data_IF_084916826476
#
_entry.id   IF_084916826476
#
_cell.length_a   1.000
_cell.length_b   1.000
_cell.length_c   1.000
_cell.angle_alpha   90.00
_cell.angle_beta   90.00
_cell.angle_gamma   90.00
#
_symmetry.space_group_name_H-M   'P 1'
#
loop_
_entity.id
_entity.type
_entity.pdbx_description
1 polymer ?
#
# COMPACT_ATOMS: atom_id res chain seq x y z
N UNK A 1 -32.81 -15.47 -9.34
CA UNK A 1 -32.33 -15.89 -8.42
C UNK A 1 -33.81 -16.56 -7.87
N UNK A 2 -33.47 -17.13 -7.07
CA UNK A 2 -34.31 -17.90 -5.66
C UNK A 2 -34.77 -16.98 -4.68
N UNK A 3 -35.82 -16.45 -4.67
CA UNK A 3 -36.53 -15.49 -3.22
C UNK A 3 -36.67 -16.86 -1.97
N UNK A 4 -36.39 -15.79 -1.01
CA UNK A 4 -36.60 -16.50 0.27
C UNK A 4 -37.25 -14.99 1.26
N UNK A 5 -38.49 -15.91 1.57
CA UNK A 5 -39.32 -15.10 2.50
C UNK A 5 -38.89 -15.24 4.44
N UNK A 6 -39.09 -14.49 5.03
CA UNK A 6 -38.26 -14.60 6.60
C UNK A 6 -39.14 -12.95 7.24
N UNK A 7 -39.35 -13.20 8.35
CA UNK A 7 -39.87 -11.80 9.10
C UNK A 7 -38.57 -11.29 10.15
N UNK A 8 -38.40 -9.92 10.25
CA UNK A 8 -37.69 -9.07 10.84
C UNK A 8 -38.78 -8.41 11.45
N UNK A 9 -38.43 -8.03 12.90
CA UNK A 9 -38.76 -7.66 13.88
C UNK A 9 -40.71 -7.18 13.41
N UNK A 10 -41.34 -8.50 13.19
CA UNK A 10 -42.30 -8.49 13.10
C UNK A 10 -43.29 -8.14 11.55
N UNK A 11 -42.64 -7.61 10.49
CA UNK A 11 -42.80 -6.93 9.19
C UNK A 11 -41.89 -8.22 8.18
N UNK A 12 -42.59 -8.68 7.17
CA UNK A 12 -42.26 -9.43 6.20
C UNK A 12 -41.22 -9.43 5.01
N UNK A 13 -40.02 -9.59 4.92
CA UNK A 13 -39.32 -9.39 4.32
C UNK A 13 -39.09 -10.38 3.08
N UNK A 14 -38.47 -9.95 2.23
CA UNK A 14 -38.30 -11.16 0.67
C UNK A 14 -36.83 -10.86 0.64
N UNK A 15 -36.06 -11.58 0.14
CA UNK A 15 -34.67 -11.21 -0.42
C UNK A 15 -34.13 -12.38 -1.04
N UNK A 16 -32.69 -11.95 -2.06
CA UNK A 16 -32.55 -13.34 -2.44
C UNK A 16 -31.92 -14.09 -2.14
N UNK A 17 -32.14 -15.42 -2.40
CA UNK A 17 -31.07 -16.93 -2.12
C UNK A 17 -29.78 -16.65 -1.79
N UNK A 18 -29.31 -17.35 -0.78
CA UNK A 18 -27.94 -16.76 -0.50
C UNK A 18 -27.26 -15.64 0.04
N UNK A 19 -28.20 -14.84 0.33
CA UNK A 19 -27.92 -13.58 1.34
C UNK A 19 -27.71 -13.95 2.38
N UNK A 20 -27.28 -12.94 3.57
CA UNK A 20 -26.58 -13.21 4.81
C UNK A 20 -28.41 -12.50 5.25
N UNK A 21 -28.87 -12.46 6.60
CA UNK A 21 -29.59 -12.38 7.34
C UNK A 21 -29.58 -10.34 7.80
N UNK A 22 -27.95 -9.95 7.78
CA UNK A 22 -27.78 -8.32 7.67
C UNK A 22 -28.36 -8.06 6.20
N UNK A 23 -27.65 -8.57 5.18
CA UNK A 23 -27.71 -7.90 3.76
C UNK A 23 -29.71 -8.02 3.59
N UNK A 24 -30.51 -8.91 4.07
CA UNK A 24 -31.87 -9.08 3.51
C UNK A 24 -32.49 -8.25 5.00
N UNK A 25 -32.00 -7.55 5.89
CA UNK A 25 -32.06 -6.26 6.89
C UNK A 25 -32.40 -5.05 6.59
N UNK A 26 -30.87 -4.61 5.94
CA UNK A 26 -29.96 -3.74 5.14
C UNK A 26 -31.05 -3.56 4.23
N UNK A 27 -31.72 -4.29 3.18
CA UNK A 27 -31.98 -4.15 1.76
C UNK A 27 -33.71 -3.56 2.15
N UNK A 28 -34.07 -4.10 3.52
CA UNK A 28 -35.47 -3.92 4.04
C UNK A 28 -35.76 -2.83 5.05
N UNK A 29 -34.42 -1.98 5.13
CA UNK A 29 -34.52 -0.50 5.52
C UNK A 29 -34.00 -0.99 7.21
N UNK A 30 -34.15 -1.92 7.71
CA UNK A 30 -33.67 -2.14 9.21
C UNK A 30 -31.60 -2.02 9.42
N UNK A 31 -31.86 -1.09 9.93
CA UNK A 31 -29.80 -0.67 11.19
C UNK A 31 -30.23 -1.74 11.66
N UNK A 32 -28.86 -2.34 11.37
CA UNK A 32 -28.00 -3.86 12.65
C UNK A 32 -27.05 -2.79 12.41
N UNK A 33 -26.51 -2.73 13.82
CA UNK A 33 -24.91 -2.14 13.50
C UNK A 33 -23.63 -2.66 13.23
N UNK A 34 -22.68 -2.23 13.11
CA UNK A 34 -21.48 -3.41 12.44
C UNK A 34 -20.31 -2.85 12.76
N UNK A 35 -19.07 -3.19 13.14
CA UNK A 35 -17.76 -2.44 13.29
C UNK A 35 -16.70 -3.60 12.50
N UNK A 36 -16.80 -4.85 12.36
CA UNK A 36 -16.33 -5.57 11.75
C UNK A 36 -16.60 -6.10 10.47
N UNK A 37 -17.97 -6.12 9.61
CA UNK A 37 -18.39 -6.02 8.50
C UNK A 37 -17.64 -4.74 7.55
N UNK A 38 -17.74 -5.06 5.92
CA UNK A 38 -17.31 -4.54 5.16
C UNK A 38 -17.55 -5.22 3.79
N UNK A 39 -18.56 -4.94 3.30
CA UNK A 39 -18.81 -5.74 1.99
C UNK A 39 -17.81 -5.92 0.77
N UNK A 40 -16.62 -5.69 0.33
CA UNK A 40 -15.72 -5.88 -0.11
C UNK A 40 -15.13 -7.35 0.69
N UNK A 41 -15.57 -8.01 2.17
CA UNK A 41 -14.42 -8.90 2.72
C UNK A 41 -15.57 -9.99 3.09
N UNK A 42 -15.56 -11.45 3.37
CA UNK A 42 -16.15 -12.43 3.80
C UNK A 42 -16.26 -11.69 5.08
N UNK A 43 -17.69 -12.50 5.57
CA UNK A 43 -18.04 -11.73 7.25
C UNK A 43 -17.50 -12.81 7.83
N UNK A 44 -16.89 -12.18 9.34
CA UNK A 44 -16.12 -13.35 10.02
C UNK A 44 -17.13 -12.91 11.67
N UNK A 45 -18.00 -12.39 12.14
CA UNK A 45 -18.57 -12.09 12.94
C UNK A 45 -17.97 -11.57 14.22
N UNK A 46 -16.66 -10.90 14.08
CA UNK A 46 -15.74 -10.70 14.71
C UNK A 46 -16.30 -9.55 16.14
N UNK A 47 -17.44 -8.66 15.81
CA UNK A 47 -17.10 -7.95 16.87
C UNK A 47 -18.78 -8.00 17.45
N UNK A 48 -19.22 -8.98 16.98
CA UNK A 48 -20.76 -9.50 17.42
C UNK A 48 -21.96 -8.25 17.76
N UNK A 49 -21.54 -7.29 17.14
CA UNK A 49 -22.46 -6.12 16.90
C UNK A 49 -23.78 -6.60 16.83
N UNK A 50 -23.70 -7.27 15.41
CA UNK A 50 -24.62 -7.84 14.46
C UNK A 50 -25.55 -9.08 15.22
N UNK A 51 -25.64 -9.32 16.15
CA UNK A 51 -26.24 -10.26 16.99
C UNK A 51 -28.14 -10.07 16.51
N UNK A 52 -28.32 -10.80 16.14
CA UNK A 52 -29.71 -10.69 16.34
C UNK A 52 -30.54 -12.26 16.90
N UNK A 53 -31.83 -12.46 17.43
CA UNK A 53 -32.85 -13.63 17.78
C UNK A 53 -33.35 -13.75 16.43
N UNK A 54 -33.28 -15.23 16.70
CA UNK A 54 -33.91 -15.88 15.66
C UNK A 54 -34.75 -17.09 16.03
N UNK A 55 -35.69 -17.33 15.46
CA UNK A 55 -36.51 -18.50 16.02
C UNK A 55 -36.87 -19.51 14.39
N UNK A 56 -36.26 -20.42 15.08
CA UNK A 56 -36.44 -21.72 13.31
C UNK A 56 -37.22 -22.92 14.31
N UNK A 57 -38.33 -23.52 14.11
CA UNK A 57 -38.94 -24.58 14.40
C UNK A 57 -39.42 -24.33 16.15
N UNK A 58 -39.61 -23.17 16.62
CA UNK A 58 -40.25 -22.80 17.83
C UNK A 58 -39.27 -22.65 18.59
N UNK A 59 -37.61 -22.57 18.11
CA UNK A 59 -36.85 -22.83 19.08
C UNK A 59 -35.89 -21.45 18.84
N UNK A 60 -35.76 -20.69 19.89
CA UNK A 60 -34.65 -19.54 19.75
C UNK A 60 -33.34 -19.75 20.19
N UNK A 61 -32.50 -18.75 19.43
CA UNK A 61 -30.91 -18.58 19.42
C UNK A 61 -30.37 -17.08 19.02
N UNK A 62 -29.56 -17.02 20.08
CA UNK A 62 -29.14 -15.82 19.40
C UNK A 62 -27.73 -16.45 18.27
N UNK A 63 -27.79 -15.43 16.86
CA UNK A 63 -26.59 -15.81 15.82
C UNK A 63 -26.43 -14.10 15.60
N UNK A 64 -24.96 -14.19 15.00
CA UNK A 64 -24.68 -13.39 14.16
C UNK A 64 -25.05 -13.01 12.54
N UNK A 65 -25.83 -11.59 12.78
CA UNK A 65 -26.78 -11.44 11.45
C UNK A 65 -25.79 -11.08 10.05
N UNK A 66 -24.74 -11.16 10.31
CA UNK A 66 -23.88 -10.91 9.18
C UNK A 66 -23.16 -11.90 8.13
N UNK A 67 -23.19 -13.35 9.01
CA UNK A 67 -22.38 -14.73 8.08
C UNK A 67 -23.77 -15.63 8.42
N UNK A 68 -24.66 -15.38 9.36
CA UNK A 68 -25.37 -16.05 9.04
C UNK A 68 -26.72 -16.68 8.07
N UNK A 69 -27.18 -17.01 7.54
CA UNK A 69 -27.77 -17.55 5.94
C UNK A 69 -29.37 -16.59 6.04
N UNK A 70 -29.80 -16.06 5.01
CA UNK A 70 -31.23 -15.72 5.27
C UNK A 70 -32.05 -16.79 4.92
N UNK A 71 -32.82 -17.61 5.51
CA UNK A 71 -33.75 -18.90 5.34
C UNK A 71 -34.71 -18.71 5.40
N UNK A 72 -35.85 -19.29 4.19
CA UNK A 72 -37.28 -19.31 4.18
C UNK A 72 -37.99 -19.33 5.87
N UNK A 73 -38.81 -18.86 6.14
CA UNK A 73 -39.87 -18.79 7.49
C UNK A 73 -39.10 -18.68 9.05
N UNK A 74 -37.92 -18.04 8.62
CA UNK A 74 -37.28 -17.41 10.01
C UNK A 74 -37.93 -16.33 10.53
N UNK A 75 -38.26 -16.53 11.71
CA UNK A 75 -38.13 -15.02 12.83
C UNK A 75 -37.15 -14.36 13.46
N UNK A 76 -36.83 -12.96 12.76
CA UNK A 76 -35.76 -12.80 13.39
C UNK A 76 -36.28 -11.48 14.44
N UNK A 77 -35.71 -10.94 15.58
CA UNK A 77 -35.90 -10.18 16.32
C UNK A 77 -34.43 -8.80 16.14
N UNK A 78 -34.70 -7.88 16.28
CA UNK A 78 -32.95 -6.90 15.85
C UNK A 78 -32.60 -6.52 17.17
N UNK A 79 -34.21 -6.35 18.03
CA UNK A 79 -34.01 -4.99 19.10
C UNK A 79 -34.67 -5.69 20.26
N UNK A 80 -34.64 -6.93 20.57
CA UNK A 80 -35.40 -7.83 21.69
C UNK A 80 -34.53 -7.40 22.80
N UNK A 81 -35.21 -7.01 24.31
CA UNK A 81 -34.56 -6.82 25.59
C UNK A 81 -33.09 -7.73 25.20
N UNK A 82 -33.30 -8.88 25.09
CA UNK A 82 -31.86 -9.62 25.63
C UNK A 82 -30.71 -8.89 24.30
N UNK A 83 -31.29 -8.69 23.36
CA UNK A 83 -30.06 -8.15 22.38
C UNK A 83 -29.69 -7.05 22.92
N UNK A 84 -30.38 -5.89 23.40
CA UNK A 84 -30.20 -4.88 23.34
C UNK A 84 -29.25 -4.81 24.58
N UNK A 85 -29.12 -5.72 25.52
CA UNK A 85 -28.64 -5.80 26.34
C UNK A 85 -26.82 -6.04 26.17
N UNK A 86 -27.41 -7.38 25.48
CA UNK A 86 -26.05 -7.80 24.64
C UNK A 86 -25.28 -6.96 24.19
N UNK A 87 -25.77 -6.25 23.46
CA UNK A 87 -25.12 -4.71 22.41
C UNK A 87 -24.63 -4.07 23.29
N UNK A 88 -24.93 -3.41 24.69
CA UNK A 88 -24.48 -2.77 25.29
C UNK A 88 -23.38 -3.11 26.04
N UNK A 89 -23.61 -4.64 26.30
CA UNK A 89 -22.13 -5.25 27.36
C UNK A 89 -21.24 -5.18 26.14
N UNK A 90 -21.25 -5.44 25.22
CA UNK A 90 -20.07 -5.24 23.72
C UNK A 90 -19.88 -4.41 23.70
N UNK A 91 -20.54 -2.79 23.69
CA UNK A 91 -20.32 -1.82 23.50
C UNK A 91 -19.88 -1.16 24.79
N UNK A 92 -19.89 -1.86 26.05
CA UNK A 92 -19.04 -1.32 27.16
C UNK A 92 -17.86 -1.61 27.44
N UNK A 93 -17.22 -3.01 27.02
CA UNK A 93 -16.08 -3.72 26.13
C UNK A 93 -15.17 -2.93 25.89
N UNK A 94 -15.90 -2.46 24.27
CA UNK A 94 -15.72 -1.82 23.18
C UNK A 94 -14.83 -0.43 24.07
N UNK A 95 -15.80 0.22 24.78
CA UNK A 95 -15.50 1.48 25.49
C UNK A 95 -14.83 1.67 25.91
N UNK A 96 -14.43 0.61 26.86
CA UNK A 96 -13.49 0.16 28.02
C UNK A 96 -12.27 -0.24 27.41
N UNK A 97 -11.94 -0.53 25.99
CA UNK A 97 -10.74 -1.08 25.22
C UNK A 97 -10.46 0.49 24.77
N UNK A 98 -11.09 1.51 23.76
CA UNK A 98 -11.16 2.18 22.70
C UNK A 98 -11.76 3.77 23.73
N UNK A 99 -11.85 4.07 24.79
CA UNK A 99 -12.01 5.53 25.54
C UNK A 99 -12.66 6.67 24.29
N UNK A 100 -11.38 6.91 23.46
CA UNK A 100 -10.90 8.10 23.03
C UNK A 100 -11.59 7.90 21.42
N UNK A 101 -12.01 6.84 20.90
CA UNK A 101 -12.56 6.33 19.60
C UNK A 101 -14.17 7.05 19.20
N UNK A 102 -14.16 8.21 18.50
CA UNK A 102 -15.23 8.85 18.41
C UNK A 102 -16.31 8.02 17.89
N UNK A 103 -16.61 6.95 17.53
CA UNK A 103 -17.41 6.04 16.22
C UNK A 103 -17.37 5.25 17.46
N UNK A 104 -16.86 4.64 18.60
CA UNK A 104 -17.07 3.16 19.54
C UNK A 104 -17.78 4.34 20.84
N UNK A 105 -17.27 5.50 21.02
CA UNK A 105 -18.00 6.64 21.56
C UNK A 105 -19.89 6.56 21.52
N UNK A 106 -19.56 7.16 20.17
CA UNK A 106 -20.96 7.74 19.88
C UNK A 106 -22.39 6.26 19.67
N UNK A 107 -21.96 5.01 19.63
CA UNK A 107 -22.25 3.60 19.55
C UNK A 107 -22.33 3.72 20.72
N UNK A 108 -22.07 3.71 21.93
CA UNK A 108 -21.94 3.26 23.36
C UNK A 108 -22.85 4.31 23.85
N UNK A 109 -23.14 5.36 23.57
CA UNK A 109 -23.80 6.61 23.77
C UNK A 109 -25.34 5.97 22.97
N UNK A 110 -25.54 5.72 22.09
CA UNK A 110 -26.83 5.29 21.72
C UNK A 110 -27.48 4.12 22.12
N UNK A 111 -26.51 3.36 22.99
CA UNK A 111 -27.24 2.32 23.39
C UNK A 111 -26.94 2.03 25.07
N UNK A 112 -27.08 3.82 25.58
CA UNK A 112 -27.17 3.84 26.77
C UNK A 112 -26.08 3.54 27.90
N UNK A 113 -24.64 3.58 27.37
CA UNK A 113 -23.57 3.44 27.87
C UNK A 113 -22.56 4.43 28.43
N UNK A 114 -22.83 4.84 29.14
CA UNK A 114 -21.86 6.22 29.54
C UNK A 114 -20.83 5.86 30.10
N UNK A 115 -20.55 5.12 30.70
CA UNK A 115 -18.85 4.37 31.29
C UNK A 115 -18.92 2.67 31.66
N UNK A 116 -17.60 2.58 31.29
CA UNK A 116 -17.41 1.41 31.42
C UNK A 116 -17.44 0.88 32.59
N UNK A 117 -18.08 -0.91 33.28
CA UNK A 117 -17.61 -0.89 34.54
C UNK A 117 -16.17 -2.16 34.45
N UNK A 118 -15.62 -2.00 33.30
CA UNK A 118 -13.69 -2.17 33.10
C UNK A 118 -13.38 -1.78 32.98
N UNK A 119 -12.08 -1.38 33.51
CA UNK A 119 -10.62 -0.54 33.32
C UNK A 119 -10.18 -1.62 32.16
N UNK A 120 -10.12 -1.39 30.89
CA UNK A 120 -9.10 -1.58 29.71
C UNK A 120 -8.17 -0.94 29.67
N UNK A 121 -7.61 -1.18 28.68
CA UNK A 121 -6.41 -0.34 28.02
C UNK A 121 -6.98 0.89 27.60
N UNK A 122 -6.11 1.56 27.56
CA UNK A 122 -6.09 2.95 26.35
C UNK A 122 -6.03 2.93 25.29
N UNK A 123 -6.46 1.84 24.12
CA UNK A 123 -5.96 1.26 22.86
C UNK A 123 -6.78 2.62 21.82
N UNK A 124 -6.11 2.39 20.67
CA UNK A 124 -7.19 2.39 19.67
C UNK A 124 -8.05 1.45 18.43
N UNK A 125 -7.45 0.26 18.89
CA UNK A 125 -7.58 -0.66 18.02
C UNK A 125 -8.67 -1.75 18.82
N UNK A 126 -10.14 -1.88 18.28
CA UNK A 126 -10.82 -3.17 18.66
C UNK A 126 -10.94 -4.21 17.76
N UNK A 127 -9.58 -4.77 17.22
CA UNK A 127 -9.27 -5.87 16.94
C UNK A 127 -10.30 -6.34 15.97
N UNK A 128 -11.09 -5.70 15.17
CA UNK A 128 -12.28 -6.23 13.64
C UNK A 128 -11.49 -6.72 13.20
N UNK A 129 -10.06 -6.95 12.69
CA UNK A 129 -8.97 -7.38 11.77
C UNK A 129 -9.73 -6.92 10.18
N UNK A 130 -10.37 -6.22 10.23
CA UNK A 130 -10.56 -5.30 8.81
C UNK A 130 -9.13 -5.42 7.95
N UNK A 131 -8.21 -4.48 8.54
CA UNK A 131 -7.31 -3.97 8.00
C UNK A 131 -6.29 -5.35 7.75
N UNK A 132 -5.92 -6.03 8.56
CA UNK A 132 -5.36 -7.20 7.97
C UNK A 132 -5.86 -8.42 6.82
N UNK A 133 -7.74 -8.40 7.11
CA UNK A 133 -7.95 -9.20 5.92
C UNK A 133 -8.20 -8.11 4.89
N UNK A 134 -8.25 -6.78 4.21
CA UNK A 134 -8.00 -6.45 3.37
C UNK A 134 -6.62 -5.81 2.54
N UNK A 135 -5.87 -6.06 3.78
CA UNK A 135 -4.42 -6.47 3.00
C UNK A 135 -4.10 -7.63 2.39
N UNK A 136 -4.51 -9.02 3.27
CA UNK A 136 -4.25 -9.94 2.56
C UNK A 136 -5.53 -10.69 1.19
N UNK A 137 -6.35 -10.75 1.50
CA UNK A 137 -7.69 -11.03 0.90
C UNK A 137 -8.07 -9.86 -0.68
N UNK A 138 -7.88 -8.77 -0.41
CA UNK A 138 -8.11 -7.87 -1.30
C UNK A 138 -6.67 -7.45 -2.22
N UNK A 139 -5.38 -6.77 -1.33
CA UNK A 139 -4.37 -6.00 -1.81
C UNK A 139 -3.12 -6.91 -2.15
N UNK A 140 -3.24 -8.78 -1.44
CA UNK A 140 -2.56 -9.71 -1.82
C UNK A 140 -1.17 -9.31 -1.37
N UNK A 141 -0.87 -8.24 -0.15
CA UNK A 141 0.24 -7.85 0.15
C UNK A 141 0.47 -8.87 1.65
N UNK A 142 -0.06 -9.01 2.26
CA UNK A 142 -0.30 -9.42 3.81
C UNK A 142 0.53 -8.95 4.79
N UNK A 143 0.73 -7.42 4.42
CA UNK A 143 1.63 -6.75 5.58
C UNK A 143 1.42 -7.02 6.95
N UNK A 144 0.03 -7.19 7.69
CA UNK A 144 -0.79 -7.10 8.48
C UNK A 144 -0.89 -8.34 9.14
N UNK A 145 -1.15 -8.54 10.34
CA UNK A 145 -1.72 -9.90 10.66
C UNK A 145 -2.15 -10.14 12.53
N UNK A 146 -2.76 -10.54 12.79
CA UNK A 146 -3.26 -11.19 14.09
C UNK A 146 -2.15 -11.69 14.36
N UNK A 147 -1.36 -10.96 15.86
CA UNK A 147 0.22 -11.12 16.37
C UNK A 147 -0.60 -11.88 18.24
N UNK A 148 0.25 -12.75 18.49
CA UNK A 148 0.05 -12.99 19.97
C UNK A 148 -1.07 -13.78 19.84
N UNK A 149 -1.77 -14.30 21.15
CA UNK A 149 -3.13 -14.67 21.82
C UNK A 149 -3.85 -13.83 22.99
N UNK A 150 -4.94 -14.38 23.24
CA UNK A 150 -5.62 -14.15 24.72
C UNK A 150 -5.22 -12.49 24.71
N UNK A 151 -5.70 -12.09 26.01
CA UNK A 151 -5.58 -10.68 26.45
C UNK A 151 -4.65 -9.76 25.54
N UNK A 152 -3.22 -10.70 25.38
CA UNK A 152 -1.79 -9.80 24.50
C UNK A 152 -2.50 -9.84 22.75
N UNK A 153 -3.21 -10.67 22.53
CA UNK A 153 -3.76 -10.51 21.40
C UNK A 153 -3.91 -8.56 20.55
N UNK A 154 -2.73 -8.60 19.10
CA UNK A 154 -3.26 -7.08 18.86
C UNK A 154 -3.24 -7.37 17.05
N UNK A 155 -3.25 -6.91 16.41
CA UNK A 155 -3.07 -6.53 14.91
C UNK A 155 -1.88 -5.85 14.52
N UNK A 156 -0.92 -6.75 14.00
CA UNK A 156 0.05 -5.70 13.92
C UNK A 156 1.37 -6.36 12.56
N UNK A 157 2.12 -5.83 12.32
CA UNK A 157 3.54 -6.25 11.09
C UNK A 157 3.85 -7.69 12.17
N UNK A 158 4.47 -8.87 11.72
CA UNK A 158 5.25 -9.62 12.15
C UNK A 158 6.49 -9.33 12.78
N UNK A 159 6.49 -9.94 14.13
CA UNK A 159 7.34 -9.73 14.92
C UNK A 159 7.21 -8.01 15.53
N UNK A 160 6.46 -6.85 15.60
CA UNK A 160 6.19 -6.02 15.47
C UNK A 160 7.09 -4.95 15.10
N UNK A 161 7.49 -5.72 13.80
CA UNK A 161 8.49 -4.68 12.98
C UNK A 161 8.23 -3.89 11.78
N UNK A 162 8.85 -3.40 11.09
CA UNK A 162 8.36 -2.81 9.82
C UNK A 162 8.64 -3.96 8.78
N UNK A 163 6.94 -3.78 8.09
CA UNK A 163 6.77 -5.05 7.42
C UNK A 163 7.77 -4.46 5.95
N UNK A 164 8.42 -5.60 5.47
CA UNK A 164 8.64 -5.33 3.97
C UNK A 164 7.82 -5.81 3.02
N UNK A 165 6.89 -5.83 3.46
CA UNK A 165 5.65 -5.97 2.06
C UNK A 165 4.78 -4.92 1.96
N UNK A 166 4.48 -4.08 2.82
CA UNK A 166 3.83 -2.65 2.94
C UNK A 166 3.82 -2.13 1.95
N UNK A 167 3.22 -2.02 0.88
CA UNK A 167 3.26 -0.64 -0.28
C UNK A 167 3.03 0.17 0.16
N UNK A 168 2.54 0.57 1.70
CA UNK A 168 1.96 2.21 1.97
C UNK A 168 0.29 2.36 0.68
N UNK A 169 -0.12 1.33 0.45
CA UNK A 169 -0.94 1.32 -0.39
C UNK A 169 -1.98 2.54 0.45
N UNK A 170 -2.38 2.25 1.48
CA UNK A 170 -3.52 2.91 3.26
C UNK A 170 -4.83 1.95 2.75
N UNK A 171 -5.38 0.97 2.13
CA UNK A 171 -6.22 0.36 1.84
C UNK A 171 -6.65 -0.24 3.40
N UNK A 172 -5.76 -0.62 4.52
CA UNK A 172 -6.36 -0.86 5.81
C UNK A 172 -6.48 0.50 6.63
N UNK A 173 -6.22 1.64 6.05
CA UNK A 173 -6.54 2.79 6.60
C UNK A 173 -8.15 2.89 6.41
N UNK A 174 -7.97 2.49 5.20
CA UNK A 174 -9.50 3.00 4.58
C UNK A 174 -11.18 2.37 5.34
N UNK A 175 -10.67 1.24 5.53
CA UNK A 175 -11.31 -0.17 6.07
C UNK A 175 -11.26 0.12 7.83
N UNK A 176 -10.66 0.59 8.48
CA UNK A 176 -10.52 1.10 9.50
C UNK A 176 -11.19 1.61 10.23
N UNK A 177 -12.29 0.94 11.33
CA UNK A 177 -13.12 1.54 11.98
C UNK A 177 -13.13 2.68 13.37
N UNK A 178 -11.67 2.72 13.48
CA UNK A 178 -11.27 3.80 14.77
C UNK A 178 -10.09 4.59 13.47
N UNK A 179 -8.66 5.19 14.59
CA UNK A 179 -8.09 5.85 14.31
C UNK A 179 -5.93 4.67 14.32
N UNK A 180 -6.58 3.23 14.98
CA UNK A 180 -5.63 2.25 14.97
C UNK A 180 -4.44 2.43 14.38
N UNK A 181 -4.71 2.28 12.92
CA UNK A 181 -3.96 2.23 11.57
C UNK A 181 -3.15 3.52 11.20
N UNK A 182 -3.90 4.33 11.24
CA UNK A 182 -2.86 5.78 11.31
C UNK A 182 -1.94 6.20 12.37
N UNK A 183 -1.92 5.52 12.78
CA UNK A 183 -1.30 5.47 14.67
C UNK A 183 -0.14 4.54 14.38
N UNK A 184 -0.08 3.50 13.65
CA UNK A 184 0.72 2.60 13.90
C UNK A 184 2.02 3.04 13.07
N UNK A 185 2.93 2.63 13.91
CA UNK A 185 4.27 3.45 13.23
C UNK A 185 5.06 2.04 12.21
N UNK A 186 4.87 0.18 12.22
CA UNK A 186 5.45 -0.55 11.84
C UNK A 186 5.07 -1.02 10.34
N UNK A 187 3.56 -0.22 9.96
CA UNK A 187 2.42 0.06 8.84
C UNK A 187 2.54 1.41 8.53
N UNK A 188 2.66 1.33 7.08
CA UNK A 188 3.23 2.54 6.41
C UNK A 188 2.04 3.18 5.36
N UNK A 189 0.72 3.27 5.99
CA UNK A 189 -0.67 3.77 5.47
C UNK A 189 -0.34 5.11 4.77
N UNK A 190 -0.35 5.50 4.03
CA UNK A 190 -0.75 7.17 3.44
C UNK A 190 -2.19 7.19 2.83
N UNK A 191 -2.35 7.95 3.49
CA UNK A 191 -3.40 8.92 3.54
C UNK A 191 -3.45 10.26 2.55
N UNK A 192 -4.57 10.21 1.20
CA UNK A 192 -4.73 11.49 0.96
C UNK A 192 -4.32 13.08 1.49
N UNK A 193 -4.95 13.44 2.84
CA UNK A 193 -4.24 14.03 3.55
C UNK A 193 -3.02 14.11 3.80
N UNK A 194 -2.42 12.89 4.57
CA UNK A 194 -0.80 12.87 4.22
C UNK A 194 0.10 13.03 3.02
N UNK A 195 -0.73 12.92 1.96
CA UNK A 195 0.25 13.08 0.90
C UNK A 195 0.15 14.58 0.59
N UNK A 196 -0.66 15.39 0.95
CA UNK A 196 -0.54 17.03 0.81
C UNK A 196 0.15 17.26 1.58
N UNK A 197 0.16 17.39 2.87
CA UNK A 197 1.17 17.51 3.66
C UNK A 197 2.19 17.10 3.38
N UNK A 198 2.81 15.98 3.42
CA UNK A 198 4.40 15.99 2.53
C UNK A 198 4.74 16.92 1.36
N UNK A 199 3.83 16.69 0.33
CA UNK A 199 3.88 17.54 -0.55
C UNK A 199 4.40 18.78 -0.44
N UNK A 200 3.68 19.86 0.29
CA UNK A 200 3.91 21.23 1.17
C UNK A 200 4.79 21.48 2.00
N UNK A 201 5.30 20.01 2.97
CA UNK A 201 6.26 20.38 3.38
C UNK A 201 7.63 20.11 2.82
N UNK A 202 7.68 19.25 2.11
CA UNK A 202 8.84 18.74 1.90
C UNK A 202 9.07 18.64 0.30
N UNK A 203 8.14 19.13 -0.65
CA UNK A 203 8.35 19.70 -1.89
C UNK A 203 8.39 21.09 -2.45
N UNK A 204 8.92 21.60 -3.41
CA UNK A 204 8.99 23.25 -3.69
C UNK A 204 8.47 23.09 -5.49
N UNK A 205 7.59 24.00 -6.24
CA UNK A 205 7.23 24.29 -6.78
C UNK A 205 6.16 24.57 -7.36
N UNK A 206 5.73 24.23 -9.03
CA UNK A 206 4.03 24.07 -9.15
C UNK A 206 3.78 22.11 -9.34
N UNK A 207 2.37 22.46 -8.82
CA UNK A 207 1.43 21.70 -8.34
C UNK A 207 0.83 21.42 -9.78
N UNK A 208 1.21 20.08 -10.38
CA UNK A 208 0.15 19.29 -11.43
C UNK A 208 -0.36 17.86 -10.58
N UNK A 209 -1.61 17.91 -11.38
CA UNK A 209 -2.47 16.63 -10.79
C UNK A 209 -1.46 15.09 -10.54
N UNK A 210 -1.19 15.19 -12.20
CA UNK A 210 -0.93 13.76 -12.82
C UNK A 210 0.90 13.16 -12.08
N UNK A 211 1.76 14.59 -12.37
CA UNK A 211 2.94 14.53 -11.96
C UNK A 211 3.53 14.63 -10.49
N UNK A 212 2.57 15.87 -9.63
CA UNK A 212 3.01 15.91 -8.31
C UNK A 212 3.26 17.23 -8.35
N UNK A 213 3.85 17.60 -7.32
CA UNK A 213 4.82 18.88 -7.26
C UNK A 213 5.89 18.94 -7.71
N UNK A 214 6.44 19.89 -8.54
CA UNK A 214 7.98 19.67 -9.10
C UNK A 214 8.17 21.00 -9.46
N UNK A 215 9.95 21.60 -9.45
CA UNK A 215 10.36 22.47 -9.73
C UNK A 215 10.13 22.88 -10.91
N UNK A 216 10.94 21.53 -11.67
CA UNK A 216 11.51 21.51 -13.11
C UNK A 216 11.51 20.17 -13.27
N UNK A 217 11.08 20.44 -14.69
CA UNK A 217 11.37 18.82 -15.47
C UNK A 217 13.09 18.73 -16.95
N UNK A 218 13.38 18.20 -16.01
CA UNK A 218 14.94 18.09 -17.35
C UNK A 218 15.60 16.81 -18.13
N UNK A 219 15.80 16.26 -19.18
CA UNK A 219 16.45 15.46 -19.82
C UNK A 219 17.96 15.28 -19.10
N UNK A 220 18.60 14.35 -19.21
CA UNK A 220 19.61 14.11 -18.55
C UNK A 220 20.43 13.32 -19.00
N UNK A 221 21.61 13.18 -19.62
CA UNK A 221 22.37 11.92 -20.10
C UNK A 221 23.98 12.11 -19.47
N UNK A 222 24.33 11.00 -18.75
CA UNK A 222 25.40 10.80 -17.97
C UNK A 222 26.48 10.77 -19.28
N UNK A 223 27.63 11.00 -18.85
CA UNK A 223 28.90 10.24 -19.76
C UNK A 223 29.33 8.42 -19.41
N UNK A 224 28.91 7.87 -20.02
CA UNK A 224 28.84 6.41 -19.87
C UNK A 224 27.61 5.36 -20.35
N UNK A 225 27.97 4.38 -19.82
CA UNK A 225 27.16 3.03 -20.80
C UNK A 225 26.06 2.52 -19.57
N UNK A 226 24.84 2.95 -19.70
CA UNK A 226 23.76 2.92 -19.00
C UNK A 226 22.36 2.58 -19.81
N UNK A 227 21.25 1.86 -18.59
CA UNK A 227 20.25 1.22 -19.69
C UNK A 227 19.27 3.13 -19.62
N UNK A 228 19.48 3.61 -19.08
CA UNK A 228 18.39 4.92 -19.45
C UNK A 228 19.36 5.86 -18.52
N UNK A 229 20.35 7.17 -20.01
CA UNK A 229 20.86 7.80 -19.75
C UNK A 229 21.99 7.99 -17.92
N UNK A 230 22.02 6.81 -17.68
CA UNK A 230 23.37 6.92 -16.40
C UNK A 230 22.83 7.54 -15.30
N UNK A 231 21.58 8.48 -15.47
CA UNK A 231 21.35 9.68 -14.67
C UNK A 231 21.50 9.25 -13.07
N UNK A 232 20.58 7.97 -12.29
CA UNK A 232 20.75 8.17 -10.81
C UNK A 232 21.93 7.20 -10.52
N UNK A 233 22.83 6.27 -10.93
CA UNK A 233 24.14 6.14 -11.19
C UNK A 233 25.14 6.96 -10.94
N UNK A 234 25.16 8.63 -11.51
CA UNK A 234 25.92 9.63 -12.04
C UNK A 234 25.81 10.67 -10.88
N UNK A 235 24.63 11.01 -10.82
CA UNK A 235 24.40 11.82 -9.59
C UNK A 235 24.52 11.19 -8.55
N UNK A 236 24.54 10.24 -7.85
CA UNK A 236 24.90 9.35 -6.59
C UNK A 236 26.62 8.88 -6.66
N UNK A 237 27.17 8.62 -7.71
CA UNK A 237 28.66 8.77 -7.83
C UNK A 237 29.29 10.10 -7.85
N UNK A 238 28.76 11.22 -8.31
CA UNK A 238 29.43 12.96 -8.13
C UNK A 238 29.08 13.26 -6.43
N UNK A 239 27.69 12.62 -5.99
CA UNK A 239 27.31 13.21 -4.56
C UNK A 239 28.21 12.34 -3.52
N UNK A 240 28.79 11.27 -3.70
CA UNK A 240 29.36 10.39 -3.03
C UNK A 240 30.82 10.90 -2.86
N UNK A 241 31.51 11.17 -4.14
CA UNK A 241 32.86 11.91 -4.51
C UNK A 241 32.90 12.98 -3.86
N UNK A 242 32.07 14.09 -4.23
CA UNK A 242 31.84 15.19 -3.42
C UNK A 242 31.87 15.49 -1.56
N UNK A 243 31.35 14.54 -1.54
CA UNK A 243 31.05 14.24 0.05
C UNK A 243 29.68 14.81 0.41
N UNK A 244 28.57 14.85 -0.34
CA UNK A 244 27.64 15.57 -0.26
C UNK A 244 26.66 14.60 -0.16
N UNK A 245 26.69 13.52 0.05
CA UNK A 245 26.20 11.95 0.71
C UNK A 245 27.40 11.18 1.45
N UNK A 246 27.20 10.95 2.43
CA UNK A 246 27.77 10.10 2.90
C UNK A 246 27.77 8.26 2.97
N UNK A 247 26.49 8.12 2.31
CA UNK A 247 25.93 7.02 1.60
C UNK A 247 24.79 6.41 0.97
N UNK A 248 24.54 5.87 -0.43
CA UNK A 248 23.67 5.56 -0.62
C UNK A 248 22.70 4.41 -0.78
N UNK A 249 21.58 4.15 -0.71
CA UNK A 249 21.24 2.92 -0.66
C UNK A 249 20.23 2.24 -1.55
N UNK A 250 21.25 1.60 -2.59
CA UNK A 250 20.85 1.02 -3.78
C UNK A 250 20.40 -0.30 -3.81
N UNK A 251 20.24 -0.89 -4.96
CA UNK A 251 19.80 -2.64 -5.12
C UNK A 251 20.35 -2.85 -6.00
N UNK A 252 21.30 -4.35 -5.80
CA UNK A 252 22.62 -5.14 -6.45
C UNK A 252 21.37 -5.86 -7.12
N UNK A 253 22.31 -6.79 -8.19
CA UNK A 253 21.52 -8.09 -8.46
C UNK A 253 22.64 -9.03 -8.30
N UNK A 254 22.13 -10.15 -7.59
CA UNK A 254 22.62 -11.17 -6.94
C UNK A 254 22.96 -12.30 -7.78
N UNK A 255 22.50 -14.01 -8.04
CA UNK A 255 22.46 -14.59 -8.39
C UNK A 255 21.28 -15.13 -8.99
N UNK A 256 21.29 -15.48 -9.74
CA UNK A 256 19.91 -15.66 -10.60
C UNK A 256 18.49 -14.30 -10.87
N UNK A 257 18.90 -13.51 -11.05
CA UNK A 257 18.19 -12.37 -11.33
C UNK A 257 17.51 -11.98 -9.84
N UNK A 258 18.17 -12.06 -9.05
CA UNK A 258 17.40 -11.86 -7.39
C UNK A 258 18.23 -10.65 -6.76
N UNK A 259 17.13 -9.51 -6.52
CA UNK A 259 17.85 -7.93 -5.93
C UNK A 259 17.81 -8.05 -4.33
N UNK A 260 18.54 -7.55 -3.85
CA UNK A 260 19.28 -6.74 -2.29
C UNK A 260 19.48 -5.97 -2.34
N UNK A 261 18.91 -4.87 -1.17
CA UNK A 261 19.38 -3.76 -1.35
C UNK A 261 20.71 -3.67 -0.20
N UNK A 262 21.46 -2.76 -0.56
CA UNK A 262 23.11 -2.55 -0.12
C UNK A 262 23.23 -1.06 0.27
N UNK A 263 23.88 -0.69 1.15
CA UNK A 263 24.59 0.63 1.30
C UNK A 263 25.94 0.80 0.76
N UNK A 264 26.04 2.05 -0.53
CA UNK A 264 27.07 2.06 -1.20
C UNK A 264 27.78 3.62 -0.39
N UNK A 265 29.00 3.35 -0.71
CA UNK A 265 29.76 4.38 0.38
C UNK A 265 30.65 5.10 -0.86
N UNK A 266 31.06 4.05 -1.92
CA UNK A 266 32.00 4.24 -3.01
C UNK A 266 31.29 4.30 -4.18
N UNK A 267 31.89 5.02 -5.54
CA UNK A 267 31.39 5.11 -6.77
C UNK A 267 31.46 3.69 -7.11
N UNK A 268 32.86 2.63 -6.91
CA UNK A 268 32.51 1.21 -7.54
C UNK A 268 31.57 0.43 -6.96
N UNK A 269 30.80 0.56 -6.05
CA UNK A 269 30.06 0.42 -5.07
C UNK A 269 28.76 0.68 -6.14
N UNK A 270 28.33 2.26 -5.68
CA UNK A 270 27.31 2.56 -7.09
C UNK A 270 27.26 1.83 -8.30
N UNK A 271 27.98 2.05 -8.93
CA UNK A 271 28.47 1.83 -10.44
C UNK A 271 27.95 -0.20 -10.78
N UNK A 272 28.44 -0.47 -9.37
CA UNK A 272 27.82 -2.32 -9.48
C UNK A 272 26.47 -2.22 -9.52
N UNK A 273 25.62 -1.60 -9.04
CA UNK A 273 23.76 -1.41 -8.90
C UNK A 273 23.04 -0.65 -10.44
N UNK A 274 23.94 -0.83 -11.43
CA UNK A 274 23.28 -0.05 -12.60
C UNK A 274 22.29 -1.29 -12.96
N UNK A 275 21.46 -0.81 -13.97
CA UNK A 275 20.47 -1.89 -14.58
C UNK A 275 19.14 -1.70 -13.77
N UNK A 276 17.72 -1.54 -14.31
CA UNK A 276 16.84 -1.99 -13.82
C UNK A 276 16.70 -3.53 -13.25
N UNK A 277 16.19 -3.68 -12.34
CA UNK A 277 15.64 -4.90 -12.04
C UNK A 277 14.27 -4.40 -11.41
N UNK A 278 13.37 -5.85 -12.23
CA UNK A 278 11.86 -5.78 -11.99
C UNK A 278 11.86 -6.57 -10.44
N UNK A 279 12.45 -6.99 -9.93
CA UNK A 279 12.37 -7.31 -8.06
C UNK A 279 11.37 -6.49 -7.07
N UNK A 280 10.93 -6.58 -6.83
CA UNK A 280 10.67 -5.93 -5.41
C UNK A 280 11.18 -6.40 -4.09
N UNK A 281 12.30 -4.95 -4.03
CA UNK A 281 13.82 -5.17 -2.37
C UNK A 281 13.03 -4.36 -1.51
N UNK A 282 12.92 -4.22 -0.46
CA UNK A 282 13.11 -3.77 0.73
C UNK A 282 14.32 -3.01 0.69
N UNK A 283 14.35 -1.36 1.14
CA UNK A 283 15.04 -0.35 1.14
C UNK A 283 15.48 0.21 2.70
N UNK A 284 14.33 -0.31 3.16
CA UNK A 284 14.08 -0.17 4.77
C UNK A 284 15.24 -0.13 6.03
N UNK A 285 15.38 -1.74 5.55
CA UNK A 285 16.36 -2.01 6.55
C UNK A 285 17.61 -1.73 6.37
N UNK A 286 18.27 -1.44 5.03
CA UNK A 286 19.55 -0.63 4.26
C UNK A 286 19.23 0.61 5.10
N UNK A 287 18.47 1.26 5.13
CA UNK A 287 18.27 2.96 5.65
C UNK A 287 18.68 2.97 7.30
N UNK A 288 17.93 1.80 7.51
CA UNK A 288 17.96 1.82 9.39
C UNK A 288 19.19 1.51 9.95
N UNK A 289 19.84 0.48 9.33
CA UNK A 289 21.20 -0.02 9.59
C UNK A 289 22.58 0.81 9.12
N UNK A 290 22.36 1.71 8.24
CA UNK A 290 22.90 3.06 7.46
C UNK A 290 23.18 4.02 8.95
N UNK A 291 21.91 4.09 9.01
CA UNK A 291 21.26 5.24 10.53
C UNK A 291 21.96 5.00 11.51
N UNK A 292 21.74 3.47 11.98
CA UNK A 292 22.36 2.92 13.07
C UNK A 292 23.76 2.69 13.21
N UNK A 293 24.30 2.92 11.92
CA UNK A 293 25.78 3.00 11.68
C UNK A 293 26.32 4.11 11.79
N UNK A 294 25.90 4.95 11.86
CA UNK A 294 26.19 6.73 12.33
C UNK A 294 26.21 7.16 11.26
N UNK A 295 25.73 7.22 10.06
CA UNK A 295 25.92 7.83 8.56
C UNK A 295 25.06 8.50 8.78
N UNK A 296 24.86 10.06 8.35
CA UNK A 296 23.53 11.14 8.59
C UNK A 296 22.86 11.57 7.38
N UNK A 297 23.78 11.46 6.21
CA UNK A 297 23.55 12.36 4.71
C UNK A 297 23.01 11.31 3.80
N UNK A 298 22.23 10.37 3.87
CA UNK A 298 21.84 9.49 3.12
C UNK A 298 20.86 9.61 1.49
N UNK A 299 21.59 9.35 0.30
CA UNK A 299 20.37 8.79 -0.33
C UNK A 299 19.75 7.43 -0.46
N UNK A 300 18.53 7.41 -0.94
CA UNK A 300 17.62 6.10 -0.76
C UNK A 300 17.23 6.34 -2.57
N UNK A 301 17.60 5.30 -3.50
CA UNK A 301 17.35 4.80 -4.38
C UNK A 301 15.39 3.94 -4.39
N UNK A 302 14.56 4.12 -4.70
CA UNK A 302 13.78 3.48 -4.51
C UNK A 302 12.25 3.61 -6.15
N UNK A 303 11.50 2.85 -5.62
CA UNK A 303 10.50 3.03 -6.31
C UNK A 303 9.09 3.43 -5.67
N UNK A 304 7.64 4.42 -6.07
CA UNK A 304 7.27 5.00 -5.64
C UNK A 304 6.68 4.23 -4.04
N UNK A 305 6.56 3.21 -3.81
CA UNK A 305 6.06 2.45 -2.89
C UNK A 305 7.10 3.03 -2.10
N UNK A 306 8.31 2.57 -1.90
CA UNK A 306 9.53 2.86 -1.25
C UNK A 306 9.81 4.26 -0.64
N UNK A 307 9.54 4.99 -1.50
CA UNK A 307 9.73 6.67 -1.60
C UNK A 307 8.69 6.78 -0.36
N UNK A 308 7.26 6.79 -0.76
CA UNK A 308 6.00 6.79 0.05
C UNK A 308 6.32 6.08 1.70
N UNK A 309 6.84 5.05 2.09
CA UNK A 309 7.00 4.92 3.10
C UNK A 309 8.36 5.52 3.94
N UNK A 310 9.50 5.68 3.34
CA UNK A 310 10.27 6.45 3.84
C UNK A 310 9.91 8.31 4.54
N UNK A 311 8.38 8.90 3.16
CA UNK A 311 8.01 9.80 3.77
C UNK A 311 7.15 9.76 4.92
N UNK A 312 6.88 8.35 4.79
CA UNK A 312 5.64 8.73 5.92
C UNK A 312 6.58 8.40 7.25
N UNK A 313 7.80 7.85 7.22
CA UNK A 313 8.79 7.72 8.38
C UNK A 313 9.18 9.09 8.72
N UNK A 314 9.48 9.97 8.02
CA UNK A 314 9.90 11.39 7.89
C UNK A 314 8.63 12.05 8.65
N UNK A 315 7.18 12.06 8.03
CA UNK A 315 5.68 12.82 8.29
C UNK A 315 5.84 12.28 9.65
N UNK A 316 5.71 10.81 10.43
CA UNK A 316 5.11 10.66 11.53
C UNK A 316 6.40 10.52 12.77
N UNK A 317 7.77 11.79 12.01
CA UNK A 317 8.29 11.99 13.48
C UNK A 317 9.65 10.70 13.33
N UNK A 318 9.72 9.45 13.29
CA UNK A 318 10.60 8.40 13.40
C UNK A 318 11.80 8.85 13.31
N UNK A 319 12.58 9.51 11.76
CA UNK A 319 13.48 9.68 11.79
C UNK A 319 14.14 10.98 12.35
N UNK A 320 13.19 12.34 13.08
CA UNK A 320 13.68 13.14 13.70
C UNK A 320 13.96 12.49 15.07
N UNK A 321 13.00 11.83 15.37
CA UNK A 321 13.15 11.42 16.81
C UNK A 321 14.16 10.14 17.15
N UNK A 322 14.39 9.25 16.29
CA UNK A 322 15.77 8.60 16.52
C UNK A 322 17.28 8.96 15.70
N UNK A 323 16.91 9.70 14.99
CA UNK A 323 18.02 9.92 14.02
C UNK A 323 18.08 11.45 13.70
N UNK A 324 18.00 12.38 14.99
CA UNK A 324 17.98 13.72 14.62
C UNK A 324 18.85 14.92 14.07
N UNK A 325 20.40 14.24 13.67
CA UNK A 325 21.10 14.50 12.34
C UNK A 325 20.98 14.15 11.07
N UNK A 326 19.73 13.26 11.10
CA UNK A 326 20.22 12.73 9.45
C UNK A 326 18.99 13.51 8.46
N UNK A 327 20.11 13.08 7.62
CA UNK A 327 19.24 13.96 6.33
C UNK A 327 19.32 12.68 5.29
N UNK A 328 17.88 12.81 4.87
CA UNK A 328 17.47 11.17 3.67
C UNK A 328 17.35 12.31 2.55
N UNK A 329 17.92 12.07 1.20
CA UNK A 329 17.68 12.94 -0.17
C UNK A 329 16.89 11.12 -0.82
N UNK A 330 16.10 11.27 -1.49
CA UNK A 330 14.69 10.58 -1.96
C UNK A 330 15.17 10.64 -3.54
N UNK A 331 15.75 9.79 -4.21
CA UNK A 331 15.58 9.54 -5.40
C UNK A 331 14.32 8.11 -5.98
N UNK A 332 13.38 8.61 -6.58
CA UNK A 332 12.33 8.20 -6.87
C UNK A 332 12.60 7.47 -8.41
N UNK A 333 12.39 6.42 -8.95
CA UNK A 333 12.81 5.54 -10.09
C UNK A 333 10.93 5.50 -10.14
N UNK A 334 10.88 5.73 -11.70
CA UNK A 334 9.48 5.81 -12.35
C UNK A 334 9.48 4.43 -12.07
N UNK A 335 8.35 3.68 -12.09
CA UNK A 335 7.44 2.29 -12.31
C UNK A 335 6.06 2.56 -12.41
N UNK A 336 5.84 1.58 -13.46
CA UNK A 336 4.38 1.41 -13.55
C UNK A 336 4.15 -0.02 -12.62
N UNK A 337 5.20 -1.14 -13.05
CA UNK A 337 4.59 -2.43 -12.24
C UNK A 337 5.75 -3.17 -11.90
N UNK A 338 5.70 -4.32 -11.17
CA UNK A 338 6.55 -4.87 -10.50
C UNK A 338 6.22 -6.16 -10.99
N UNK A 339 6.93 -7.53 -11.21
CA UNK A 339 6.83 -9.02 -11.28
C UNK A 339 6.86 -9.86 -10.07
N UNK A 340 6.53 -10.93 -10.39
CA UNK A 340 6.55 -12.25 -9.61
C UNK A 340 7.89 -12.68 -9.92
N UNK A 341 8.54 -12.76 -9.72
CA UNK A 341 9.71 -13.08 -10.09
C UNK A 341 9.93 -14.65 -10.65
N UNK A 342 8.77 -15.66 -10.26
CA UNK A 342 9.17 -16.94 -9.69
C UNK A 342 7.96 -17.28 -11.15
N UNK A 343 6.76 -16.69 -11.43
CA UNK A 343 5.91 -16.88 -12.58
C UNK A 343 6.63 -16.33 -13.10
N UNK A 344 6.66 -15.22 -13.58
CA UNK A 344 7.32 -14.95 -14.63
C UNK A 344 8.28 -15.28 -15.77
N UNK A 345 9.78 -15.57 -14.49
CA UNK A 345 10.73 -16.67 -15.12
C UNK A 345 10.32 -18.01 -15.92
N UNK A 346 9.27 -19.01 -15.02
CA UNK A 346 8.58 -20.21 -15.51
C UNK A 346 7.89 -19.91 -16.96
N UNK A 347 7.09 -18.55 -16.83
CA UNK A 347 6.25 -17.97 -17.89
C UNK A 347 7.05 -18.05 -19.26
N UNK A 348 8.37 -17.19 -18.77
CA UNK A 348 9.28 -16.61 -20.17
C UNK A 348 10.05 -17.73 -20.50
N UNK A 349 10.51 -19.09 -19.30
CA UNK A 349 10.95 -20.22 -20.37
C UNK A 349 9.81 -21.00 -21.21
N UNK A 350 8.79 -21.05 -20.64
CA UNK A 350 7.72 -21.87 -21.41
C UNK A 350 7.36 -21.10 -22.74
N UNK A 351 7.20 -20.08 -22.69
CA UNK A 351 7.11 -19.22 -24.17
C UNK A 351 8.21 -18.89 -24.92
N UNK A 352 9.15 -17.78 -24.48
CA UNK A 352 10.56 -17.86 -24.94
C UNK A 352 11.60 -18.72 -25.20
N UNK A 353 11.40 -19.86 -24.23
CA UNK A 353 12.81 -20.61 -24.41
C UNK A 353 13.82 -19.70 -23.62
N UNK A 354 13.37 -18.52 -22.60
CA UNK A 354 14.49 -17.50 -22.05
C UNK A 354 14.75 -18.29 -20.62
N UNK A 355 15.89 -17.93 -19.78
CA UNK A 355 16.27 -17.83 -18.45
C UNK A 355 16.11 -16.66 -18.33
N UNK A 356 15.26 -16.33 -17.41
CA UNK A 356 15.09 -15.09 -17.18
C UNK A 356 16.78 -14.35 -16.17
N UNK A 357 17.12 -15.79 -15.37
CA UNK A 357 18.36 -15.58 -14.57
C UNK A 357 20.04 -15.24 -15.34
N UNK A 358 19.31 -15.56 -16.37
CA UNK A 358 20.57 -15.43 -17.56
C UNK A 358 20.15 -13.84 -18.48
N UNK A 359 19.34 -13.25 -17.87
CA UNK A 359 19.19 -12.12 -18.87
C UNK A 359 20.43 -10.88 -18.34
N UNK A 360 21.23 -9.99 -19.09
CA UNK A 360 21.99 -9.60 -19.42
C UNK A 360 21.43 -7.87 -19.03
N UNK A 361 20.45 -7.46 -19.64
CA UNK A 361 19.36 -6.71 -19.78
C UNK A 361 18.28 -6.76 -19.88
N UNK A 362 17.01 -5.85 -19.28
CA UNK A 362 15.92 -6.12 -19.62
C UNK A 362 14.85 -4.71 -19.44
N UNK A 363 14.53 -4.37 -20.46
CA UNK A 363 14.04 -3.22 -21.12
C UNK A 363 12.70 -3.27 -21.38
N UNK A 364 11.65 -2.24 -20.97
CA UNK A 364 10.10 -2.26 -21.38
C UNK A 364 10.05 -1.12 -21.96
N UNK A 365 9.52 -0.78 -22.93
CA UNK A 365 9.17 0.34 -23.87
C UNK A 365 8.64 0.05 -24.72
N UNK A 366 7.66 0.84 -24.93
CA UNK A 366 6.23 1.22 -25.62
C UNK A 366 5.30 -0.44 -25.85
N UNK A 367 5.37 -0.78 -24.40
CA UNK A 367 4.61 -1.65 -24.39
C UNK A 367 5.10 -3.70 -24.86
N UNK A 368 6.28 -3.32 -25.11
CA UNK A 368 7.56 -4.06 -25.27
C UNK A 368 7.82 -4.87 -24.07
N UNK A 369 8.37 -6.42 -23.50
CA UNK A 369 9.50 -6.52 -22.42
C UNK A 369 10.50 -6.86 -23.43
N UNK A 370 11.43 -6.61 -23.46
CA UNK A 370 12.30 -7.11 -23.94
C UNK A 370 13.67 -7.40 -22.74
N UNK A 371 14.17 -8.80 -23.54
CA UNK A 371 15.33 -9.49 -22.85
C UNK A 371 16.77 -9.45 -23.55
N UNK A 372 17.53 -9.09 -23.32
CA UNK A 372 18.45 -9.20 -24.10
C UNK A 372 19.95 -10.33 -23.19
N UNK A 373 20.54 -11.41 -24.12
CA UNK A 373 21.19 -12.09 -23.35
C UNK A 373 21.74 -12.77 -24.77
N UNK A 374 23.21 -12.68 -24.28
CA UNK A 374 24.29 -13.05 -25.13
C UNK A 374 24.31 -12.38 -26.72
N UNK A 375 24.12 -11.11 -26.37
CA UNK A 375 23.55 -10.02 -27.75
C UNK A 375 22.54 -10.26 -28.22
N UNK A 376 21.51 -11.43 -27.99
CA UNK A 376 20.23 -11.55 -28.47
C UNK A 376 18.94 -10.55 -28.11
N UNK A 377 18.11 -10.28 -28.67
CA UNK A 377 16.81 -9.89 -28.26
C UNK A 377 15.84 -11.42 -28.32
N UNK A 378 14.50 -10.84 -27.16
CA UNK A 378 14.00 -12.02 -26.94
C UNK A 378 12.72 -11.08 -26.13
N UNK A 379 11.52 -11.12 -27.18
CA UNK A 379 10.38 -9.90 -26.69
C UNK A 379 9.31 -10.56 -26.61
N UNK A 380 7.89 -10.17 -25.59
CA UNK A 380 6.79 -10.48 -25.77
C UNK A 380 5.96 -9.41 -25.42
N UNK A 381 4.60 -9.36 -25.69
CA UNK A 381 3.80 -7.91 -24.90
C UNK A 381 3.56 -7.69 -24.03
N UNK A 382 3.74 -6.20 -23.51
CA UNK A 382 3.59 -6.78 -21.25
C UNK A 382 2.23 -6.50 -21.35
N UNK A 383 1.46 -6.51 -21.83
CA UNK A 383 -0.04 -7.35 -21.63
C UNK A 383 -0.11 -8.68 -21.35
N UNK A 384 0.55 -9.40 -21.93
CA UNK A 384 1.08 -10.93 -22.00
C UNK A 384 1.18 -10.93 -20.52
N UNK A 385 1.92 -10.12 -19.78
CA UNK A 385 2.36 -10.62 -18.03
C UNK A 385 1.69 -9.55 -17.25
N UNK A 386 0.14 -9.69 -17.63
CA UNK A 386 -0.26 -9.04 -16.80
C UNK A 386 -1.03 -10.09 -15.12
N UNK A 387 -0.71 -11.15 -15.80
CA UNK A 387 -1.30 -12.40 -14.46
C UNK A 387 0.41 -12.47 -13.48
N UNK A 388 1.49 -12.14 -13.73
CA UNK A 388 2.57 -12.00 -13.41
C UNK A 388 3.20 -10.53 -12.47
N UNK A 389 1.81 -9.68 -12.55
CA UNK A 389 2.07 -8.38 -12.21
C UNK A 389 1.89 -8.44 -10.26
N UNK A 390 2.48 -8.11 -9.65
CA UNK A 390 2.33 -8.42 -7.82
C UNK A 390 1.29 -7.65 -7.71
N UNK A 391 -0.12 -8.46 -7.22
CA UNK A 391 -1.29 -7.92 -6.86
C UNK A 391 -1.42 -6.50 -6.34
N UNK A 392 -0.03 -6.20 -5.17
CA UNK A 392 -0.21 -4.85 -4.78
C UNK A 392 0.11 -3.67 -5.73
N UNK A 393 0.61 -3.90 -6.80
CA UNK A 393 0.97 -2.29 -8.25
C UNK A 393 -0.21 -2.10 -8.38
N UNK A 394 -1.39 -3.42 -8.39
CA UNK A 394 -2.77 -2.86 -9.09
C UNK A 394 -3.62 -2.03 -7.51
N UNK A 395 -2.76 -1.46 -6.50
CA UNK A 395 -3.49 -0.70 -6.01
C UNK A 395 -2.38 0.93 -5.61
N UNK A 396 -1.14 1.00 -6.79
CA UNK A 396 -0.10 1.89 -6.22
C UNK A 396 -1.04 3.07 -7.32
N UNK A 397 -1.05 4.09 -7.37
CA UNK A 397 -1.35 5.35 -7.72
C UNK A 397 0.00 6.47 -8.18
N UNK A 398 0.78 5.98 -7.79
CA UNK A 398 2.09 6.99 -7.98
C UNK A 398 2.93 5.69 -9.06
N UNK A 399 2.94 6.62 -10.53
CA UNK A 399 3.81 6.46 -11.35
C UNK A 399 5.29 7.09 -11.37
N UNK A 400 4.97 8.59 -11.21
CA UNK A 400 6.34 9.16 -11.61
C UNK A 400 7.65 9.34 -9.96
N UNK A 401 6.57 8.79 -8.92
CA UNK A 401 7.65 8.76 -7.35
C UNK A 401 7.11 10.01 -6.95
N UNK A 402 5.45 11.02 -6.96
CA UNK A 402 5.47 11.55 -6.68
C UNK A 402 6.13 12.63 -5.24
N UNK A 403 6.55 11.96 -4.27
CA UNK A 403 6.97 12.24 -3.38
C UNK A 403 8.25 12.47 -3.45
N UNK A 404 9.02 12.18 -4.10
CA UNK A 404 10.47 12.10 -4.02
C UNK A 404 10.84 13.54 -3.88
N UNK A 405 11.97 13.10 -3.79
CA UNK A 405 12.87 14.95 -3.67
C UNK A 405 13.68 15.07 -5.22
N UNK A 406 13.83 13.62 -6.41
CA UNK A 406 14.20 13.77 -7.41
C UNK A 406 13.62 12.91 -7.92
N UNK A 407 13.15 12.75 -9.21
CA UNK A 407 12.48 11.40 -9.81
C UNK A 407 13.07 11.40 -11.08
N UNK A 408 13.36 10.26 -11.35
CA UNK A 408 13.91 9.47 -12.98
C UNK A 408 13.40 8.36 -13.24
N UNK A 409 13.32 8.42 -14.40
CA UNK A 409 12.97 7.57 -15.67
C UNK A 409 13.24 7.85 -16.94
N UNK A 410 12.78 6.92 -17.92
CA UNK A 410 13.20 6.72 -19.21
C UNK A 410 12.25 7.75 -20.20
N UNK A 411 10.75 7.26 -19.62
CA UNK A 411 9.45 7.94 -20.32
C UNK A 411 9.83 9.35 -20.29
N UNK A 412 9.48 10.41 -21.53
CA UNK A 412 9.51 11.61 -21.98
C UNK A 412 10.77 11.82 -22.34
N UNK A 413 12.03 11.08 -22.26
CA UNK A 413 13.10 11.14 -22.79
C UNK A 413 13.98 10.35 -23.96
N UNK A 414 14.48 10.84 -25.11
CA UNK A 414 15.12 9.80 -25.99
C UNK A 414 16.05 8.98 -25.60
N UNK A 415 16.38 8.38 -26.10
CA UNK A 415 17.15 7.05 -25.56
C UNK A 415 18.18 6.95 -25.70
N UNK A 416 18.79 6.43 -24.50
CA UNK A 416 20.25 7.58 -24.18
C UNK A 416 19.90 8.53 -23.17
N UNK A 417 19.19 8.95 -22.74
CA UNK A 417 18.73 10.03 -21.50
C UNK A 417 17.66 9.62 -20.54
N UNK A 418 17.91 10.03 -19.59
CA UNK A 418 16.40 10.10 -18.21
C UNK A 418 16.06 11.36 -18.17
N UNK A 419 14.60 11.32 -18.11
CA UNK A 419 13.78 12.38 -17.33
C UNK A 419 14.28 12.37 -16.11
N UNK A 420 14.56 13.79 -15.75
CA UNK A 420 14.86 14.11 -14.00
C UNK A 420 13.42 15.04 -13.76
N UNK A 421 13.16 14.48 -12.50
CA UNK A 421 12.19 15.88 -11.92
C UNK A 421 12.44 16.01 -10.83
N UNK A 422 12.53 17.41 -10.99
CA UNK A 422 13.37 18.15 -9.32
C UNK A 422 11.85 18.72 -8.61
N UNK A 423 11.80 18.41 -7.26
CA UNK A 423 10.89 18.17 -6.43
C UNK A 423 11.10 18.87 -5.34
N UNK A 424 12.43 19.06 -4.96
CA UNK A 424 12.87 19.59 -3.33
C UNK A 424 14.22 20.26 -3.03
N UNK A 425 14.55 20.98 -2.23
CA UNK A 425 15.69 21.71 -2.27
C UNK A 425 16.77 20.55 -2.15
N UNK A 426 16.84 19.41 -1.51
CA UNK A 426 17.59 18.40 -1.10
C UNK A 426 17.79 17.89 -2.61
N UNK A 427 16.90 17.70 -3.43
CA UNK A 427 16.88 17.10 -4.58
C UNK A 427 17.98 18.11 -5.76
N UNK A 428 17.58 19.35 -5.60
CA UNK A 428 18.14 20.12 -6.42
C UNK A 428 19.88 20.69 -6.19
N UNK A 429 20.32 20.63 -4.73
CA UNK A 429 21.49 20.32 -4.43
C UNK A 429 22.21 18.78 -5.01
N UNK A 430 21.85 17.81 -4.92
CA UNK A 430 21.67 16.80 -5.46
C UNK A 430 22.42 16.53 -6.97
N UNK A 431 21.29 17.72 -7.81
CA UNK A 431 21.72 17.80 -9.25
C UNK A 431 22.46 18.81 -9.32
N UNK A 432 23.34 19.96 -8.49
CA UNK A 432 24.59 21.01 -8.30
C UNK A 432 25.63 19.74 -8.74
N UNK A 433 25.92 18.77 -7.97
CA UNK A 433 26.85 18.22 -7.94
C UNK A 433 27.35 17.76 -9.28
N UNK A 434 26.11 17.37 -10.43
CA UNK A 434 26.73 16.98 -12.21
C UNK A 434 27.06 17.44 -12.94
N UNK A 435 27.87 16.97 -13.46
CA UNK A 435 27.90 17.96 -15.28
C UNK A 435 27.88 17.05 -16.31
N UNK A 436 26.03 17.57 -17.56
CA UNK A 436 26.14 17.35 -18.38
C UNK A 436 25.33 17.96 -18.74
N UNK A 437 24.58 17.89 -19.85
CA UNK A 437 24.13 18.09 -21.48
C UNK A 437 22.50 18.02 -20.75
N UNK A 438 21.63 19.22 -20.79
CA UNK A 438 20.49 19.17 -20.57
C UNK A 438 19.70 19.25 -21.77
N UNK A 439 18.46 18.69 -21.70
CA UNK A 439 17.93 18.87 -23.07
C UNK A 439 16.17 18.94 -22.57
N UNK A 440 15.40 19.43 -23.29
CA UNK A 440 13.73 19.05 -22.89
C UNK A 440 12.91 17.97 -23.49
N UNK A 441 12.23 17.71 -22.51
CA UNK A 441 11.57 16.65 -21.76
C UNK A 441 10.10 16.58 -22.88
N UNK A 442 9.40 15.73 -23.14
CA UNK A 442 8.12 15.10 -23.70
C UNK A 442 7.06 15.04 -22.55
N UNK A 443 6.79 16.47 -20.88
CA UNK A 443 5.64 16.52 -20.21
C UNK A 443 4.70 15.87 -20.23
N UNK A 444 3.90 15.45 -21.30
CA UNK A 444 2.90 15.09 -21.57
C UNK A 444 2.39 13.90 -21.62
N UNK A 445 3.64 13.19 -22.03
CA UNK A 445 3.49 11.62 -21.77
C UNK A 445 4.06 10.66 -20.38
N UNK A 446 4.54 11.56 -19.52
CA UNK A 446 4.34 11.29 -17.92
C UNK A 446 3.42 11.37 -17.84
N UNK A 447 2.63 12.92 -17.74
CA UNK A 447 1.06 12.94 -17.06
C UNK A 447 -0.24 11.73 -18.11
N UNK A 448 0.55 11.38 -19.30
CA UNK A 448 -0.39 10.43 -19.86
C UNK A 448 -0.19 8.72 -18.63
N UNK A 449 0.78 8.28 -18.64
CA UNK A 449 1.40 7.37 -17.88
C UNK A 449 0.95 7.45 -16.58
N UNK A 450 1.22 8.59 -15.94
CA UNK A 450 0.73 8.59 -14.72
C UNK A 450 -0.90 8.87 -14.44
N UNK A 451 -1.64 9.45 -15.46
CA UNK A 451 -3.30 9.44 -15.32
C UNK A 451 -3.62 8.04 -15.18
N UNK A 452 -3.27 6.97 -16.08
CA UNK A 452 -3.02 5.46 -16.54
C UNK A 452 -3.08 4.95 -15.41
N UNK A 453 -2.07 5.19 -14.71
CA UNK A 453 -1.93 4.40 -13.68
C UNK A 453 -2.49 4.85 -12.27
N UNK A 454 -3.11 6.17 -11.99
CA UNK A 454 -3.73 6.36 -11.07
C UNK A 454 -5.54 5.90 -11.48
N UNK A 455 -5.49 5.80 -12.79
CA UNK A 455 -7.17 5.54 -12.60
C UNK A 455 -7.51 3.92 -12.50
N UNK A 456 -6.41 3.44 -12.45
CA UNK A 456 -6.12 1.34 -12.77
C UNK A 456 -6.32 1.59 -11.13
N UNK A 457 -5.71 1.99 -10.29
CA UNK A 457 -5.38 2.15 -9.05
C UNK A 457 -6.66 2.73 -7.69
N UNK A 458 -7.44 3.42 -8.48
CA UNK A 458 -8.84 4.18 -8.17
C UNK A 458 -10.16 3.15 -8.29
N UNK A 459 -9.99 2.54 -9.93
CA UNK A 459 -10.83 1.67 -9.99
C UNK A 459 -11.09 0.36 -8.68
N UNK A 460 -9.61 0.03 -8.52
CA UNK A 460 -9.97 -0.86 -7.23
C UNK A 460 -9.70 -0.54 -5.89
N UNK A 461 -9.80 0.90 -5.62
CA UNK A 461 -9.75 1.55 -4.53
C UNK A 461 -11.40 1.43 -4.43
N UNK A 462 -12.09 1.69 -5.50
CA UNK A 462 -13.50 2.21 -5.61
C UNK A 462 -13.99 0.43 -5.35
N UNK A 463 -13.69 -0.81 -5.57
CA UNK A 463 -14.27 -1.90 -5.04
C UNK A 463 -14.38 -1.81 -3.69
N UNK A 464 -13.27 -1.39 -3.02
CA UNK A 464 -12.89 -1.12 -1.53
C UNK A 464 -14.36 -0.35 -0.71
N UNK A 465 -14.08 0.80 -1.49
CA UNK A 465 -15.31 1.95 -1.17
C UNK A 465 -16.16 1.33 -1.45
N UNK A 466 -16.60 1.28 -2.32
CA UNK A 466 -18.04 0.64 -2.79
C UNK A 466 -18.73 -0.62 -1.81
N UNK A 467 -17.97 -1.62 -1.66
CA UNK A 467 -18.08 -2.76 -1.30
C UNK A 467 -18.67 -3.95 -2.88
N UNK A 468 -18.15 -3.37 -3.61
CA UNK A 468 -18.72 -4.37 -4.78
C UNK A 468 -17.40 -5.56 -5.25
N UNK A 469 -17.93 -6.63 -5.08
CA UNK A 469 -17.38 -7.50 -4.53
C UNK A 469 -16.33 -8.39 -5.89
N UNK A 470 -15.36 -8.77 -5.91
CA UNK A 470 -14.24 -8.95 -6.04
C UNK A 470 -14.93 -10.17 -7.68
N UNK A 471 -16.29 -9.60 -8.32
CA UNK A 471 -16.62 -10.93 -9.31
C UNK A 471 -15.81 -10.40 -10.05
N UNK A 472 -15.35 -11.70 -11.10
CA UNK A 472 -14.52 -12.16 -11.54
C UNK A 472 -14.16 -11.52 -13.07
N UNK A 473 -12.68 -10.59 -13.48
CA UNK A 473 -12.80 -10.08 -14.36
C UNK A 473 -12.07 -10.95 -15.63
#
# INVERSE_FOLDING_TARGET
>A
MAKVRLRIDDLDVETDDGKTLLEAAMGAGFSIPTLCHHPALEPIGACRLCSVEIEKNGRRKVVTACNYPAEEGLKVRTSSPEILDLRAMILELLLARCPHEAKIVGLAEEYGVSSPRFSLADESCILCGLCARVCQEVVGVSALSPISRGIERAIDAPYRDFSEDCIACGACALVCPTTAIKKMMNIYPITPEETKEIESRFLRGEIDEEIGVYSEIIGCRAHGEGQDGGAVTSLLASAVEKGAIDAAIVVLRGDGYRGYATIAEEVEAIMASRGTKFVRVSVINQLLEALRGGKRRLAVVGTPCQIRVVRKLELGGYLRDHFPEAEVTLIGLFCFESFDHLGLKKHLQDTLAVDLDEAERIQITRGRFSIFIGGEERSCNISDLEDYVREGCRFCNDFSSRLADISVGSVGSPEGYSTVIIRSDRGRRLLEAMEGSEMGVAKKEIAKLSAIKRRRAEKQFNRIIDGSGMEEV
#
